data_IF_420458894469
#
_entry.id   IF_420458894469
#
_cell.length_a   1.000
_cell.length_b   1.000
_cell.length_c   1.000
_cell.angle_alpha   90.00
_cell.angle_beta   90.00
_cell.angle_gamma   90.00
#
_symmetry.space_group_name_H-M   'P 1'
#
loop_
_entity.id
_entity.type
_entity.pdbx_description
1 polymer ?
#
# COMPACT_ATOMS: atom_id res chain seq x y z
N UNK A 1 10.94 -22.05 -23.79
CA UNK A 1 11.47 -20.62 -23.79
C UNK A 1 10.64 -19.31 -22.23
N UNK A 2 9.44 -19.53 -23.10
CA UNK A 2 9.07 -18.17 -22.54
C UNK A 2 8.38 -19.29 -21.07
N UNK A 3 7.90 -20.23 -20.69
CA UNK A 3 7.67 -20.82 -19.32
C UNK A 3 8.61 -20.92 -18.37
N UNK A 4 10.12 -20.99 -19.00
CA UNK A 4 10.66 -21.40 -18.14
C UNK A 4 11.72 -20.36 -18.28
N UNK A 5 12.04 -19.22 -18.48
CA UNK A 5 12.94 -18.28 -19.05
C UNK A 5 14.49 -18.85 -18.82
N UNK A 6 13.71 -19.51 -20.04
CA UNK A 6 15.50 -20.02 -20.67
C UNK A 6 15.30 -19.44 -22.28
N UNK A 7 16.66 -19.56 -22.76
CA UNK A 7 16.85 -19.64 -24.10
C UNK A 7 17.39 -20.69 -24.61
N UNK A 8 16.21 -21.32 -24.95
CA UNK A 8 16.38 -22.78 -25.67
C UNK A 8 16.96 -23.25 -26.79
N UNK A 9 16.96 -22.03 -27.93
CA UNK A 9 17.21 -21.70 -28.81
C UNK A 9 18.98 -21.85 -28.91
N UNK A 10 19.47 -21.03 -28.41
CA UNK A 10 21.20 -20.87 -28.06
C UNK A 10 21.36 -19.58 -28.44
N UNK A 11 22.18 -18.85 -27.94
CA UNK A 11 23.31 -17.73 -28.28
C UNK A 11 22.88 -17.70 -29.74
N UNK A 12 23.71 -16.48 -30.14
CA UNK A 12 23.51 -15.86 -31.79
C UNK A 12 24.44 -16.65 -32.42
N UNK A 13 25.54 -17.28 -31.77
CA UNK A 13 26.85 -18.21 -32.31
C UNK A 13 26.37 -19.30 -32.82
N UNK A 14 25.46 -19.62 -31.96
CA UNK A 14 24.82 -21.11 -32.37
C UNK A 14 23.96 -21.86 -33.05
N UNK A 15 23.08 -20.71 -33.46
CA UNK A 15 21.87 -20.31 -34.37
C UNK A 15 22.02 -20.01 -35.49
N UNK A 16 21.95 -21.38 -36.47
CA UNK A 16 21.69 -20.89 -38.17
C UNK A 16 20.33 -20.50 -38.39
N UNK A 17 20.27 -19.86 -38.92
CA UNK A 17 18.58 -19.41 -39.46
C UNK A 17 18.59 -18.42 -40.78
N UNK A 18 17.28 -18.83 -41.18
CA UNK A 18 17.17 -18.01 -42.35
C UNK A 18 17.00 -16.77 -42.62
N UNK A 19 17.73 -16.02 -43.58
CA UNK A 19 17.92 -14.75 -43.55
C UNK A 19 16.55 -13.96 -43.45
N UNK A 20 15.92 -14.46 -44.49
CA UNK A 20 14.67 -14.37 -44.99
C UNK A 20 13.35 -13.81 -43.77
N UNK A 21 13.84 -14.65 -42.59
CA UNK A 21 12.87 -14.38 -41.70
C UNK A 21 13.52 -13.54 -40.78
N UNK A 22 14.34 -12.66 -40.66
CA UNK A 22 15.14 -12.34 -40.29
C UNK A 22 14.75 -10.90 -40.55
N UNK A 23 13.88 -10.06 -39.74
CA UNK A 23 13.59 -8.72 -39.80
C UNK A 23 14.57 -7.37 -40.02
N UNK A 24 15.97 -7.85 -39.83
CA UNK A 24 16.78 -6.31 -39.92
C UNK A 24 17.30 -6.04 -38.47
N UNK A 25 16.64 -5.87 -37.58
CA UNK A 25 17.09 -5.88 -36.48
C UNK A 25 16.63 -7.02 -34.78
N UNK A 26 18.06 -6.55 -34.53
CA UNK A 26 18.57 -8.07 -33.41
C UNK A 26 17.82 -7.01 -31.99
N UNK A 27 17.30 -8.15 -31.19
CA UNK A 27 16.99 -7.73 -29.94
C UNK A 27 15.41 -6.51 -30.23
N UNK A 28 14.85 -7.75 -31.45
CA UNK A 28 12.98 -6.82 -31.61
C UNK A 28 12.52 -7.84 -31.74
N UNK A 29 11.14 -7.67 -31.18
CA UNK A 29 10.49 -8.57 -31.42
C UNK A 29 8.60 -7.41 -31.29
N UNK A 30 7.92 -7.61 -32.97
CA UNK A 30 6.95 -7.30 -32.99
C UNK A 30 7.62 -5.56 -33.08
N UNK A 31 8.14 -5.14 -33.31
CA UNK A 31 9.08 -3.72 -33.34
C UNK A 31 9.44 -2.78 -31.82
N UNK A 32 9.42 -3.63 -31.27
CA UNK A 32 9.92 -3.18 -29.34
C UNK A 32 11.04 -3.89 -29.54
N UNK A 33 11.85 -3.02 -29.14
CA UNK A 33 13.07 -3.22 -28.55
C UNK A 33 13.71 -3.61 -26.80
N UNK A 34 14.71 -5.09 -26.84
CA UNK A 34 14.76 -5.72 -26.01
C UNK A 34 15.97 -5.62 -25.60
N UNK A 35 16.68 -5.20 -24.84
CA UNK A 35 17.94 -4.99 -24.65
C UNK A 35 19.20 -5.93 -23.96
N UNK A 36 18.83 -6.66 -22.74
CA UNK A 36 18.93 -7.42 -21.57
C UNK A 36 18.42 -9.35 -22.44
N UNK A 37 17.73 -9.56 -23.22
CA UNK A 37 17.07 -10.80 -23.73
C UNK A 37 16.91 -10.02 -24.90
N UNK A 38 17.65 -9.63 -25.54
CA UNK A 38 17.59 -9.60 -26.52
C UNK A 38 17.83 -10.90 -28.00
N UNK A 39 18.32 -11.71 -27.59
CA UNK A 39 18.61 -12.89 -28.23
C UNK A 39 17.04 -13.64 -28.61
N UNK A 40 16.66 -13.43 -27.27
CA UNK A 40 15.12 -14.26 -27.07
C UNK A 40 14.15 -13.77 -27.78
N UNK A 41 14.03 -12.14 -27.54
CA UNK A 41 13.20 -11.53 -28.51
C UNK A 41 13.48 -11.85 -30.16
N UNK A 42 14.57 -11.75 -30.35
CA UNK A 42 14.87 -11.75 -31.68
C UNK A 42 14.41 -13.57 -32.16
N UNK A 43 14.65 -14.39 -31.17
CA UNK A 43 14.26 -15.56 -31.65
C UNK A 43 12.39 -16.18 -31.59
N UNK A 44 12.12 -15.07 -31.23
CA UNK A 44 10.13 -14.85 -30.95
C UNK A 44 10.22 -14.66 -32.10
N UNK A 45 10.62 -13.13 -32.47
CA UNK A 45 10.04 -12.65 -33.71
C UNK A 45 10.51 -13.71 -35.36
N UNK A 46 11.19 -14.54 -35.28
CA UNK A 46 11.98 -15.50 -36.06
C UNK A 46 10.46 -16.25 -36.20
N UNK A 47 10.70 -17.20 -35.19
CA UNK A 47 9.53 -18.39 -35.03
C UNK A 47 8.25 -18.33 -35.16
N UNK A 48 7.88 -16.89 -35.28
CA UNK A 48 6.40 -15.99 -35.61
C UNK A 48 6.02 -16.38 -37.17
N UNK A 49 7.28 -15.93 -38.06
CA UNK A 49 7.11 -16.27 -39.53
C UNK A 49 8.16 -17.92 -39.75
N UNK A 50 8.36 -18.72 -39.14
CA UNK A 50 9.05 -19.84 -39.93
C UNK A 50 8.90 -20.96 -38.95
N UNK A 51 9.33 -22.21 -39.20
CA UNK A 51 9.67 -23.63 -38.57
C UNK A 51 10.57 -23.49 -37.31
N UNK A 52 11.19 -23.81 -36.49
CA UNK A 52 12.53 -24.67 -35.97
C UNK A 52 12.85 -25.64 -35.48
N UNK A 53 13.82 -25.99 -35.92
CA UNK A 53 14.65 -27.50 -35.86
C UNK A 53 15.49 -27.34 -34.60
N UNK A 54 15.47 -28.07 -33.60
CA UNK A 54 15.93 -28.36 -32.69
C UNK A 54 16.81 -29.36 -32.62
N UNK A 55 18.38 -29.30 -33.12
CA UNK A 55 19.50 -30.27 -32.63
C UNK A 55 19.62 -30.47 -31.29
N UNK A 56 19.72 -31.39 -30.47
CA UNK A 56 19.61 -32.20 -29.68
C UNK A 56 21.63 -32.47 -28.97
N UNK A 57 22.67 -32.03 -30.04
CA UNK A 57 23.70 -32.59 -29.86
C UNK A 57 24.48 -31.20 -29.53
N UNK A 58 25.25 -30.87 -28.59
CA UNK A 58 25.58 -29.57 -28.25
C UNK A 58 27.11 -29.17 -29.37
N UNK A 59 26.92 -28.05 -30.23
CA UNK A 59 27.30 -27.95 -30.98
C UNK A 59 28.33 -26.68 -30.84
N UNK A 60 28.40 -26.13 -29.59
CA UNK A 60 29.38 -25.02 -29.25
C UNK A 60 29.19 -25.42 -27.47
N UNK A 61 30.04 -24.38 -27.10
CA UNK A 61 30.18 -23.84 -26.00
C UNK A 61 30.16 -22.79 -25.31
N UNK A 62 29.76 -22.15 -24.27
CA UNK A 62 29.68 -21.50 -23.37
C UNK A 62 30.76 -20.49 -23.02
N UNK A 63 31.72 -20.16 -23.18
CA UNK A 63 32.79 -19.58 -21.93
C UNK A 63 32.07 -18.62 -21.12
N UNK A 64 32.42 -18.59 -19.37
CA UNK A 64 31.67 -17.89 -18.62
C UNK A 64 33.13 -17.23 -18.09
N UNK A 65 32.77 -15.93 -17.79
CA UNK A 65 34.08 -14.90 -17.46
C UNK A 65 33.21 -13.99 -16.43
N UNK A 66 34.03 -13.31 -15.21
CA UNK A 66 33.61 -12.42 -14.08
C UNK A 66 33.06 -11.38 -15.08
N UNK A 67 33.75 -10.84 -15.87
CA UNK A 67 33.34 -9.49 -16.96
C UNK A 67 31.71 -9.76 -17.33
N UNK A 68 30.81 -11.11 -17.43
CA UNK A 68 29.92 -11.19 -18.38
C UNK A 68 28.92 -10.48 -17.30
N UNK A 69 28.07 -9.23 -18.57
CA UNK A 69 26.67 -8.27 -18.12
C UNK A 69 25.93 -9.36 -17.41
N UNK A 70 25.49 -10.86 -17.72
CA UNK A 70 24.64 -11.31 -17.14
C UNK A 70 24.80 -11.16 -15.60
N UNK A 71 26.44 -11.51 -14.74
CA UNK A 71 26.99 -10.87 -13.43
C UNK A 71 26.23 -9.55 -13.11
N UNK A 72 26.17 -8.14 -14.18
CA UNK A 72 26.15 -7.34 -13.46
C UNK A 72 24.71 -7.43 -12.80
N UNK A 73 24.17 -6.66 -11.43
CA UNK A 73 22.99 -6.14 -10.88
C UNK A 73 22.33 -5.68 -11.94
N UNK A 74 22.67 -4.37 -12.32
CA UNK A 74 21.96 -3.54 -13.60
C UNK A 74 21.36 -3.99 -14.13
N UNK A 75 22.51 -5.11 -14.98
CA UNK A 75 21.74 -6.15 -16.25
C UNK A 75 20.86 -7.40 -15.78
N UNK A 76 20.63 -7.96 -14.43
CA UNK A 76 19.76 -8.98 -14.01
C UNK A 76 18.22 -7.79 -14.01
N UNK A 77 18.18 -6.76 -13.11
CA UNK A 77 17.39 -5.97 -12.82
C UNK A 77 16.41 -5.85 -14.12
N UNK A 78 17.41 -5.30 -15.22
CA UNK A 78 16.75 -5.19 -16.77
C UNK A 78 16.02 -6.48 -17.60
N UNK A 79 16.92 -7.52 -16.75
CA UNK A 79 16.29 -8.68 -17.30
C UNK A 79 14.93 -9.35 -16.61
N UNK A 80 14.43 -8.86 -15.39
CA UNK A 80 13.19 -8.91 -15.02
C UNK A 80 12.27 -8.85 -15.77
N UNK A 81 12.69 -7.13 -15.73
CA UNK A 81 11.40 -6.11 -16.50
C UNK A 81 11.19 -6.44 -18.13
N UNK A 82 11.87 -7.00 -18.73
CA UNK A 82 11.91 -7.38 -20.04
C UNK A 82 11.35 -8.54 -20.05
N UNK A 83 11.54 -9.49 -19.37
CA UNK A 83 10.81 -10.96 -19.46
C UNK A 83 9.55 -10.68 -19.05
N UNK A 84 9.19 -9.75 -17.84
CA UNK A 84 7.40 -9.51 -17.93
C UNK A 84 6.97 -9.25 -18.96
N UNK A 85 7.44 -7.87 -19.21
CA UNK A 85 7.19 -7.37 -21.16
C UNK A 85 7.23 -8.39 -22.10
N UNK A 86 8.25 -8.73 -22.55
CA UNK A 86 8.14 -10.38 -23.30
C UNK A 86 7.28 -11.42 -23.48
N UNK A 87 6.47 -11.95 -22.37
CA UNK A 87 5.89 -12.69 -21.95
C UNK A 87 4.49 -12.40 -22.11
N UNK A 88 4.32 -10.59 -21.75
CA UNK A 88 3.28 -10.21 -22.28
C UNK A 88 3.06 -10.12 -23.83
N UNK A 89 3.84 -9.32 -23.76
CA UNK A 89 3.53 -9.09 -25.90
C UNK A 89 3.37 -10.67 -26.37
N UNK A 90 4.27 -12.07 -25.89
CA UNK A 90 3.95 -12.64 -26.61
C UNK A 90 2.53 -13.80 -26.36
N UNK A 91 2.37 -13.47 -25.02
CA UNK A 91 1.21 -13.79 -25.09
C UNK A 91 -0.13 -13.12 -25.98
N UNK A 92 -0.06 -11.82 -26.23
CA UNK A 92 -0.89 -10.82 -26.71
C UNK A 92 -0.74 -10.86 -28.25
N UNK A 93 0.29 -12.31 -28.51
CA UNK A 93 0.74 -12.67 -29.89
C UNK A 93 0.59 -14.17 -30.22
N UNK A 94 -0.26 -14.90 -29.46
CA UNK A 94 -0.76 -16.28 -29.29
C UNK A 94 0.21 -17.30 -29.80
N UNK A 95 1.30 -16.83 -28.96
CA UNK A 95 2.83 -18.09 -28.18
C UNK A 95 2.19 -18.48 -27.01
N UNK A 96 1.07 -17.64 -26.41
CA UNK A 96 0.64 -18.56 -24.85
C UNK A 96 -0.63 -18.34 -25.09
N UNK A 97 -0.74 -19.40 -25.44
CA UNK A 97 -2.20 -19.89 -25.86
C UNK A 97 -3.40 -19.56 -24.82
N UNK A 98 -3.54 -20.26 -24.13
CA UNK A 98 -3.76 -19.99 -22.71
C UNK A 98 -3.52 -19.71 -21.53
N UNK A 99 -4.42 -18.96 -20.61
CA UNK A 99 -4.04 -18.05 -19.58
C UNK A 99 -3.59 -18.86 -18.46
N UNK A 100 -3.74 -20.17 -18.28
CA UNK A 100 -2.55 -20.59 -17.54
C UNK A 100 -1.58 -20.98 -18.03
N UNK A 101 -1.53 -21.15 -19.24
CA UNK A 101 0.78 -20.87 -19.54
C UNK A 101 0.97 -19.79 -19.30
N UNK A 102 -0.19 -18.54 -19.94
CA UNK A 102 0.52 -16.93 -19.29
C UNK A 102 0.77 -16.80 -17.43
N UNK A 103 -0.27 -16.82 -16.87
CA UNK A 103 -0.10 -17.40 -15.41
C UNK A 103 1.26 -17.98 -14.89
N UNK A 104 1.51 -19.36 -15.42
CA UNK A 104 2.06 -19.97 -14.96
C UNK A 104 3.96 -19.45 -15.58
N UNK A 105 3.88 -18.81 -17.00
CA UNK A 105 4.77 -18.45 -17.05
C UNK A 105 5.48 -16.90 -16.44
N UNK A 106 4.33 -16.36 -16.02
CA UNK A 106 4.38 -14.90 -14.58
C UNK A 106 5.22 -15.38 -13.53
N UNK A 107 4.50 -16.84 -12.92
CA UNK A 107 4.93 -17.45 -11.24
C UNK A 107 6.21 -17.62 -11.50
N UNK A 108 6.46 -18.00 -12.73
CA UNK A 108 8.15 -18.65 -12.60
C UNK A 108 8.86 -17.04 -13.21
N UNK A 109 9.10 -15.93 -13.38
CA UNK A 109 9.25 -15.27 -13.55
C UNK A 109 9.51 -14.48 -11.85
N UNK A 110 8.05 -14.63 -11.24
CA UNK A 110 8.19 -13.78 -9.48
C UNK A 110 9.47 -15.04 -9.03
N UNK A 111 9.01 -16.03 -9.17
CA UNK A 111 9.96 -17.31 -8.42
C UNK A 111 11.82 -16.54 -8.56
N UNK A 112 12.13 -16.11 -9.94
CA UNK A 112 13.27 -15.86 -10.55
C UNK A 112 13.84 -14.27 -9.51
N UNK A 113 12.45 -13.74 -9.66
CA UNK A 113 13.07 -12.52 -9.02
C UNK A 113 13.38 -12.61 -7.78
N UNK A 114 12.26 -13.64 -6.87
CA UNK A 114 12.37 -13.72 -5.52
C UNK A 114 14.35 -14.39 -5.14
N UNK A 115 14.53 -15.06 -6.17
CA UNK A 115 15.91 -15.89 -6.04
C UNK A 115 17.01 -14.69 -6.18
N UNK A 116 16.99 -14.22 -7.59
CA UNK A 116 17.64 -12.98 -8.08
C UNK A 116 18.27 -12.34 -6.28
N UNK A 117 16.95 -11.55 -6.13
CA UNK A 117 16.84 -10.60 -4.79
C UNK A 117 17.30 -11.13 -3.38
N UNK A 118 16.86 -12.07 -3.36
CA UNK A 118 17.50 -13.02 -2.01
C UNK A 118 19.01 -13.03 -2.18
N UNK A 119 19.83 -13.50 -3.31
CA UNK A 119 21.36 -13.44 -3.36
C UNK A 119 21.67 -12.39 -3.72
N UNK A 120 20.97 -11.23 -3.68
CA UNK A 120 21.69 -9.79 -4.25
C UNK A 120 21.49 -8.89 -2.55
N UNK A 121 20.97 -9.69 -1.50
CA UNK A 121 19.75 -8.98 -0.14
C UNK A 121 21.37 -9.62 0.33
N UNK A 122 22.13 -11.25 -0.06
CA UNK A 122 23.14 -11.56 1.13
C UNK A 122 24.45 -11.09 0.21
N UNK A 123 24.62 -10.53 -0.95
CA UNK A 123 25.96 -10.02 -1.46
C UNK A 123 26.13 -8.31 -0.98
N UNK A 124 25.24 -7.55 -0.40
CA UNK A 124 25.44 -6.66 0.52
C UNK A 124 25.10 -5.69 -0.74
N UNK A 125 24.56 -5.90 -2.13
CA UNK A 125 24.54 -5.18 -3.34
C UNK A 125 23.55 -4.67 -3.54
N UNK A 126 22.94 -3.98 -2.40
CA UNK A 126 21.06 -3.41 -2.73
C UNK A 126 21.83 -2.24 -2.18
N UNK A 127 21.70 -0.83 -3.50
CA UNK A 127 21.63 0.30 -2.72
C UNK A 127 20.32 0.58 -3.01
N UNK A 128 19.80 2.24 -2.73
CA UNK A 128 18.19 2.83 -2.81
C UNK A 128 18.04 2.75 -3.79
N UNK A 129 18.81 2.94 -4.74
CA UNK A 129 18.47 3.20 -6.38
C UNK A 129 17.71 1.63 -6.85
N UNK A 130 18.62 0.32 -6.31
CA UNK A 130 18.47 -0.87 -6.93
C UNK A 130 16.92 -0.98 -6.55
N UNK A 131 16.71 -1.29 -5.05
CA UNK A 131 15.41 -0.72 -4.33
C UNK A 131 14.19 0.10 -5.01
N UNK A 132 14.32 1.03 -5.41
CA UNK A 132 13.12 1.41 -6.51
C UNK A 132 12.65 0.62 -7.13
N UNK A 133 13.80 0.26 -8.13
CA UNK A 133 13.62 -0.18 -9.80
C UNK A 133 12.79 -1.60 -9.39
N UNK A 134 13.83 -2.49 -8.14
CA UNK A 134 12.95 -3.30 -7.87
C UNK A 134 11.61 -3.49 -7.63
N UNK A 135 11.36 -3.30 -6.82
CA UNK A 135 10.02 -2.34 -6.40
C UNK A 135 8.61 -2.20 -7.28
N UNK A 136 9.16 -1.16 -8.49
CA UNK A 136 8.79 -0.96 -9.85
C UNK A 136 8.62 -2.59 -10.39
N UNK A 137 9.64 -3.22 -10.40
CA UNK A 137 9.09 -4.48 -11.76
C UNK A 137 8.90 -5.45 -10.65
N UNK A 138 8.74 -5.57 -9.79
CA UNK A 138 7.36 -6.87 -8.49
C UNK A 138 6.54 -5.98 -8.63
N UNK A 139 6.37 -4.57 -8.36
CA UNK A 139 4.75 -4.26 -8.74
C UNK A 139 4.14 -4.28 -10.63
N UNK A 140 5.16 -4.16 -10.87
CA UNK A 140 4.52 -4.37 -12.44
C UNK A 140 4.27 -5.75 -12.79
N UNK A 141 4.89 -6.76 -12.02
CA UNK A 141 4.69 -8.27 -12.34
C UNK A 141 3.49 -8.89 -11.45
N UNK A 142 3.06 -8.29 -10.14
CA UNK A 142 1.86 -8.80 -9.57
C UNK A 142 0.89 -8.02 -9.84
N UNK A 143 0.88 -7.01 -10.67
CA UNK A 143 -0.38 -6.49 -11.54
C UNK A 143 -0.56 -7.00 -12.69
N UNK A 144 0.38 -7.89 -13.29
CA UNK A 144 -0.24 -8.65 -14.77
C UNK A 144 -0.46 -10.09 -14.26
N UNK A 145 0.33 -10.33 -12.93
CA UNK A 145 -0.67 -11.87 -12.82
C UNK A 145 -1.83 -11.84 -11.77
N UNK A 146 -2.42 -10.89 -11.12
CA UNK A 146 -3.38 -10.24 -10.46
C UNK A 146 -4.66 -10.27 -11.41
N UNK A 147 -4.46 -9.48 -12.53
CA UNK A 147 -5.10 -9.17 -13.80
C UNK A 147 -6.64 -8.29 -12.90
N UNK A 148 -7.10 -8.90 -11.94
CA UNK A 148 -8.55 -8.18 -11.53
C UNK A 148 -9.07 -7.70 -10.74
N UNK A 149 -7.67 -7.16 -10.11
CA UNK A 149 -8.51 -5.67 -9.03
C UNK A 149 -6.47 -5.01 -8.41
N UNK A 150 -6.43 -3.79 -9.27
CA UNK A 150 -5.59 -2.84 -9.18
C UNK A 150 -5.95 -2.36 -7.80
N UNK A 151 -5.36 -2.32 -6.31
CA UNK A 151 -5.15 -1.53 -5.90
C UNK A 151 -4.26 -0.39 -5.51
N UNK A 152 -4.80 0.86 -5.79
CA UNK A 152 -4.82 1.76 -5.67
C UNK A 152 -4.63 2.90 -4.28
N UNK A 153 -3.25 3.76 -4.22
CA UNK A 153 -3.37 4.24 -3.55
C UNK A 153 -2.98 6.14 -3.40
N UNK A 154 -4.14 6.46 -2.77
CA UNK A 154 -4.50 7.96 -3.40
C UNK A 154 -3.84 8.99 -2.90
N UNK A 155 -2.65 8.38 -2.02
CA UNK A 155 -1.60 9.93 -1.34
C UNK A 155 -0.53 9.40 -1.91
N UNK A 156 0.00 8.56 -2.66
CA UNK A 156 0.86 8.59 -4.07
C UNK A 156 1.29 8.01 -5.40
N UNK A 157 -0.63 8.25 -5.53
CA UNK A 157 -0.73 8.44 -6.80
C UNK A 157 -0.97 7.06 -7.61
N UNK A 158 -0.28 5.93 -6.99
CA UNK A 158 0.08 4.35 -7.68
C UNK A 158 -0.91 3.48 -7.55
N UNK A 159 -0.89 2.63 -8.41
CA UNK A 159 -0.99 1.26 -8.72
C UNK A 159 -0.52 0.49 -8.23
N UNK A 160 -1.06 -0.83 -7.67
CA UNK A 160 0.21 -2.04 -7.59
C UNK A 160 -1.21 -3.26 -7.26
N UNK A 161 -0.55 -4.29 -7.06
CA UNK A 161 -1.17 -5.43 -6.90
C UNK A 161 -1.76 -5.82 -5.74
N UNK A 162 -1.18 -5.28 -4.54
CA UNK A 162 -1.84 -5.27 -3.10
C UNK A 162 -1.23 -4.72 -2.18
N UNK A 163 -1.62 -3.85 -1.13
CA UNK A 163 -1.33 -3.44 -0.27
C UNK A 163 -0.14 -4.68 1.06
N UNK A 164 0.75 -3.95 1.57
CA UNK A 164 1.37 -4.69 2.22
C UNK A 164 0.99 -5.05 3.77
N UNK A 165 0.86 -5.94 4.23
CA UNK A 165 0.48 -6.81 5.43
C UNK A 165 0.72 -5.63 6.81
N UNK A 166 0.18 -5.63 7.51
CA UNK A 166 0.75 -4.70 9.19
C UNK A 166 1.99 -5.86 9.48
N UNK A 167 2.67 -4.85 9.47
CA UNK A 167 3.90 -5.64 10.58
C UNK A 167 4.20 -7.04 11.93
N UNK A 168 4.41 -7.75 11.69
CA UNK A 168 4.00 -8.81 12.94
C UNK A 168 4.10 -8.70 14.22
N UNK A 169 4.39 -7.71 14.58
CA UNK A 169 4.71 -7.14 16.22
C UNK A 169 3.66 -7.21 17.61
N UNK A 170 2.25 -6.78 16.60
CA UNK A 170 1.60 -7.01 18.02
C UNK A 170 0.85 -8.32 17.99
N UNK A 171 1.22 -8.40 19.40
CA UNK A 171 0.68 -9.45 20.43
C UNK A 171 -0.64 -9.49 20.88
N UNK A 172 -1.70 -9.10 19.61
CA UNK A 172 -3.45 -8.49 19.85
C UNK A 172 -4.20 -9.70 19.31
N UNK A 173 -3.68 -11.19 19.29
CA UNK A 173 -4.29 -12.05 18.37
C UNK A 173 -5.43 -12.28 19.39
N UNK A 174 -5.56 -11.87 20.69
CA UNK A 174 -6.71 -12.18 21.52
C UNK A 174 -7.75 -11.39 21.35
N UNK A 175 -7.84 -9.73 20.21
CA UNK A 175 -8.99 -8.93 20.11
C UNK A 175 -8.98 -9.31 18.44
N UNK A 176 -10.37 -8.94 17.98
CA UNK A 176 -10.95 -9.23 17.34
C UNK A 176 -11.35 -7.48 16.64
N UNK A 177 -9.98 -6.75 16.26
CA UNK A 177 -10.30 -5.24 15.87
C UNK A 177 -11.27 -4.93 14.70
N UNK A 178 -12.09 -4.03 14.62
CA UNK A 178 -13.17 -3.94 13.54
C UNK A 178 -12.22 -2.70 11.84
N UNK A 179 -11.21 -2.23 12.59
CA UNK A 179 -10.23 -1.63 11.47
C UNK A 179 -9.10 -2.84 11.40
N UNK A 180 -9.10 -3.76 11.25
CA UNK A 180 -7.45 -4.34 10.97
C UNK A 180 -7.40 -5.05 9.67
N UNK A 181 -7.13 -4.65 8.67
CA UNK A 181 -6.38 -5.36 7.43
C UNK A 181 -4.90 -5.80 7.78
N UNK A 182 -5.01 -6.69 8.03
CA UNK A 182 -3.25 -7.74 8.45
C UNK A 182 -3.03 -7.73 7.51
N UNK A 183 -3.59 -7.72 5.88
CA UNK A 183 -2.86 -8.09 4.92
C UNK A 183 -3.01 -6.85 3.88
N UNK A 184 -3.45 -5.96 4.38
CA UNK A 184 -3.99 -4.64 3.26
C UNK A 184 -3.73 -3.36 4.16
N UNK A 185 -3.10 -3.68 5.21
CA UNK A 185 -3.04 -2.60 5.77
C UNK A 185 -1.93 -1.21 5.55
N UNK A 186 -0.74 -1.58 4.72
CA UNK A 186 0.01 -0.74 4.36
C UNK A 186 0.11 -0.33 2.90
N UNK A 187 0.47 0.69 2.57
CA UNK A 187 0.93 1.13 1.22
C UNK A 187 2.68 0.90 0.78
N UNK A 188 2.66 -0.17 0.09
CA UNK A 188 3.98 -0.87 -0.11
C UNK A 188 4.94 0.75 -1.06
N UNK A 189 4.60 1.47 -1.04
CA UNK A 189 5.52 2.47 -1.62
C UNK A 189 5.47 3.83 -0.53
N UNK A 190 4.48 4.48 -0.19
CA UNK A 190 4.52 5.80 0.71
C UNK A 190 4.28 5.54 2.34
N UNK A 191 3.89 4.59 2.38
CA UNK A 191 3.58 3.68 3.62
C UNK A 191 2.12 4.17 4.31
N UNK A 192 1.08 4.72 3.57
CA UNK A 192 0.37 5.40 4.10
C UNK A 192 -0.57 3.70 4.72
N UNK A 193 -1.74 4.07 5.83
CA UNK A 193 -2.24 3.59 6.48
C UNK A 193 -3.92 2.85 6.08
N UNK A 194 -4.45 1.97 6.52
CA UNK A 194 -6.06 1.80 5.97
C UNK A 194 -6.35 3.10 6.28
N UNK A 195 -6.33 3.11 7.87
CA UNK A 195 -7.51 4.63 7.93
C UNK A 195 -7.11 5.55 7.23
N UNK A 196 -5.85 5.89 7.50
CA UNK A 196 -5.47 7.64 6.66
C UNK A 196 -6.04 7.38 5.04
N UNK A 197 -6.11 6.19 4.27
CA UNK A 197 -6.79 5.99 3.18
C UNK A 197 -8.51 5.75 2.91
N UNK A 198 -8.77 5.85 3.96
CA UNK A 198 -10.22 5.66 4.24
C UNK A 198 -11.07 7.41 4.65
N UNK A 199 -10.35 7.79 5.36
CA UNK A 199 -10.28 9.30 6.00
C UNK A 199 -10.22 9.87 4.48
N UNK A 200 -9.53 10.00 4.03
CA UNK A 200 -9.40 10.10 2.63
C UNK A 200 -10.08 10.00 1.40
N UNK A 201 -10.56 8.91 1.20
CA UNK A 201 -11.99 8.46 0.57
C UNK A 201 -12.94 9.39 1.04
N UNK A 202 -13.53 8.92 2.38
CA UNK A 202 -14.39 10.00 2.84
C UNK A 202 -14.50 11.51 2.59
N UNK A 203 -13.20 12.01 2.94
CA UNK A 203 -13.49 13.88 2.55
C UNK A 203 -13.54 13.90 0.82
N UNK A 204 -13.12 13.20 0.19
CA UNK A 204 -12.71 13.55 -1.44
C UNK A 204 -14.52 13.25 -1.69
N UNK A 205 -15.34 12.21 -1.21
CA UNK A 205 -16.71 11.87 -1.65
C UNK A 205 -17.80 12.34 -0.91
N UNK A 206 -17.72 12.52 0.26
CA UNK A 206 -19.08 12.45 1.42
C UNK A 206 -18.59 14.14 1.60
N UNK A 207 -17.71 15.21 1.69
CA UNK A 207 -17.66 16.36 1.95
C UNK A 207 -17.13 17.51 1.30
N UNK A 208 -17.47 18.24 1.04
CA UNK A 208 -16.73 20.04 0.41
C UNK A 208 -16.01 20.43 1.10
N UNK A 209 -14.81 19.77 2.37
CA UNK A 209 -13.83 20.29 2.80
C UNK A 209 -12.86 20.48 1.94
N UNK A 210 -12.43 20.04 0.60
CA UNK A 210 -11.28 20.50 -0.67
C UNK A 210 -12.13 21.76 -1.42
N UNK A 211 -13.18 21.87 -1.36
CA UNK A 211 -14.03 23.02 -2.25
C UNK A 211 -14.47 24.11 -1.27
N UNK A 212 -15.06 24.33 0.02
CA UNK A 212 -15.50 25.34 0.48
C UNK A 212 -13.93 25.61 1.61
N UNK A 213 -14.26 26.94 2.09
CA UNK A 213 -13.91 27.57 3.48
C UNK A 213 -13.71 26.88 4.45
N UNK A 214 -12.96 26.44 4.83
CA UNK A 214 -12.79 25.76 6.60
C UNK A 214 -11.98 26.04 7.38
N UNK A 215 -12.12 25.87 8.77
CA UNK A 215 -11.40 26.14 10.01
C UNK A 215 -11.05 24.86 10.60
N UNK A 216 -9.99 23.77 10.51
CA UNK A 216 -9.66 22.39 10.78
C UNK A 216 -8.94 22.40 11.69
N UNK A 217 -9.20 21.72 12.80
CA UNK A 217 -8.16 21.06 14.02
C UNK A 217 -7.94 19.58 13.66
N UNK A 218 -6.74 19.54 13.56
CA UNK A 218 -6.22 17.82 13.33
C UNK A 218 -4.93 17.37 14.23
N UNK A 219 -5.57 16.75 15.30
CA UNK A 219 -5.02 16.43 16.36
C UNK A 219 -4.06 15.29 16.48
N UNK A 220 -3.07 15.35 17.32
CA UNK A 220 -1.77 14.11 16.47
C UNK A 220 -1.76 13.63 15.17
N UNK A 221 -1.34 14.56 14.04
CA UNK A 221 -1.77 14.54 12.93
C UNK A 221 -0.73 13.21 12.09
N UNK A 222 -1.52 12.47 11.68
CA UNK A 222 -0.58 11.65 10.59
C UNK A 222 -0.10 12.27 9.32
N UNK A 223 1.21 11.81 9.18
CA UNK A 223 2.09 12.38 8.28
C UNK A 223 1.52 13.18 6.45
N UNK A 224 0.70 11.73 6.30
CA UNK A 224 0.18 11.48 5.09
C UNK A 224 -1.18 12.46 5.11
N UNK A 225 -1.43 12.53 5.62
CA UNK A 225 -3.15 13.40 6.15
C UNK A 225 -2.67 14.46 6.01
N UNK A 226 -1.79 15.17 6.87
CA UNK A 226 -1.19 16.74 6.77
C UNK A 226 -0.50 16.65 5.97
N UNK A 227 0.02 15.93 5.41
CA UNK A 227 1.06 16.40 3.88
C UNK A 227 -0.03 17.02 2.58
N UNK A 228 -1.10 16.31 2.44
CA UNK A 228 -2.34 16.21 1.31
C UNK A 228 -3.19 17.36 2.11
N UNK A 229 -3.57 17.27 3.34
CA UNK A 229 -4.67 18.57 3.60
C UNK A 229 -3.87 19.87 3.33
N UNK A 230 -2.46 20.14 3.53
CA UNK A 230 -2.07 21.33 3.34
C UNK A 230 -1.65 22.08 2.26
N UNK A 231 -1.80 20.94 1.30
CA UNK A 231 -2.07 21.19 -0.25
C UNK A 231 -3.39 22.04 -0.61
N UNK A 232 -4.62 22.04 0.26
CA UNK A 232 -5.79 23.07 0.21
C UNK A 232 -5.59 24.55 0.73
N UNK A 233 -5.42 25.45 0.34
CA UNK A 233 -5.27 26.98 0.73
C UNK A 233 -6.94 27.42 1.25
N UNK A 234 -7.62 26.86 0.39
CA UNK A 234 -9.31 27.01 1.21
C UNK A 234 -9.09 26.76 2.94
N UNK A 235 -8.68 25.73 3.19
CA UNK A 235 -8.80 25.00 5.06
C UNK A 235 -7.73 25.97 5.31
N UNK A 236 -8.45 26.36 6.56
CA UNK A 236 -7.30 27.03 7.49
C UNK A 236 -6.90 26.17 8.44
N UNK A 237 -5.69 25.21 8.33
CA UNK A 237 -5.65 23.92 8.75
C UNK A 237 -4.62 24.46 10.56
N UNK A 238 -5.25 23.81 10.97
CA UNK A 238 -4.21 23.88 12.69
C UNK A 238 -4.20 22.70 12.86
N UNK A 239 -2.68 22.30 13.12
CA UNK A 239 -2.29 21.17 13.80
C UNK A 239 -1.80 20.79 15.08
N UNK A 240 -1.91 20.19 15.92
CA UNK A 240 -1.39 19.89 17.30
C UNK A 240 -0.67 18.37 17.66
N UNK A 241 -0.22 18.63 18.85
CA UNK A 241 -0.10 17.34 19.35
C UNK A 241 0.41 17.41 21.08
N UNK A 242 0.10 17.18 22.04
CA UNK A 242 0.89 17.08 23.03
C UNK A 242 2.55 17.48 23.50
N UNK A 243 3.29 16.29 22.67
CA UNK A 243 4.55 16.98 22.25
C UNK A 243 4.72 17.36 20.84
N UNK A 244 4.59 18.21 20.14
CA UNK A 244 4.94 18.70 18.96
C UNK A 244 5.94 18.13 18.22
N UNK A 245 6.11 17.80 17.14
CA UNK A 245 7.26 16.72 15.98
C UNK A 245 7.97 18.23 15.42
N UNK A 246 7.10 19.07 15.45
CA UNK A 246 8.17 20.06 14.21
C UNK A 246 7.32 21.55 14.49
N UNK A 247 7.64 22.79 14.42
CA UNK A 247 7.60 23.67 14.42
C UNK A 247 6.18 24.22 14.17
N UNK A 248 5.95 23.04 13.09
CA UNK A 248 4.26 23.87 12.35
C UNK A 248 3.58 23.23 13.44
N UNK A 249 3.38 22.28 14.01
CA UNK A 249 2.34 21.28 14.91
C UNK A 249 2.26 22.55 16.41
N UNK A 250 0.90 22.64 16.71
CA UNK A 250 0.98 23.32 17.83
C UNK A 250 0.80 22.48 19.28
N UNK A 251 1.67 23.01 20.45
CA UNK A 251 1.27 21.94 21.75
C UNK A 251 -0.12 22.25 22.02
N UNK A 252 -0.87 20.97 22.03
CA UNK A 252 -2.14 20.99 22.39
C UNK A 252 -2.41 19.71 22.99
N UNK A 253 -2.89 19.76 24.34
CA UNK A 253 -3.53 18.89 25.46
C UNK A 253 -5.37 18.86 25.11
N UNK A 254 -5.19 17.82 24.61
CA UNK A 254 -6.20 17.38 24.18
C UNK A 254 -7.55 17.67 25.10
N UNK A 255 -7.34 17.32 26.74
CA UNK A 255 -8.18 17.67 28.09
C UNK A 255 -8.31 19.25 28.21
N UNK A 256 -7.71 20.36 27.51
CA UNK A 256 -7.52 21.25 27.61
C UNK A 256 -7.22 22.24 26.80
N UNK A 257 -7.95 21.94 25.59
CA UNK A 257 -7.43 23.10 23.99
C UNK A 257 -7.66 24.47 24.08
N UNK A 258 -7.18 25.16 24.02
CA UNK A 258 -6.76 26.73 23.88
C UNK A 258 -7.33 27.28 23.39
N UNK A 259 -8.17 26.95 22.55
CA UNK A 259 -9.11 27.71 21.90
C UNK A 259 -10.91 27.86 22.16
N UNK A 260 -10.79 28.89 21.85
CA UNK A 260 -12.60 29.76 22.25
C UNK A 260 -13.41 28.48 21.69
N UNK A 261 -14.65 28.25 22.42
CA UNK A 261 -15.98 27.26 22.07
C UNK A 261 -16.64 27.81 20.46
N UNK A 262 -16.58 27.08 19.60
CA UNK A 262 -17.26 26.88 18.11
C UNK A 262 -15.89 27.52 17.62
N UNK A 263 -14.87 27.30 17.36
CA UNK A 263 -13.78 27.71 16.51
C UNK A 263 -13.31 26.96 15.44
N UNK A 264 -13.58 25.53 15.64
CA UNK A 264 -13.39 24.91 14.26
C UNK A 264 -15.10 24.43 13.62
N UNK A 265 -14.87 24.71 12.01
CA UNK A 265 -15.63 23.63 11.55
C UNK A 265 -15.30 21.94 11.05
N UNK A 266 -14.32 21.93 11.35
CA UNK A 266 -13.65 20.40 11.19
C UNK A 266 -13.19 19.87 12.34
N UNK A 267 -13.43 19.21 12.61
CA UNK A 267 -12.06 18.19 13.87
C UNK A 267 -11.41 16.50 12.97
N UNK A 268 -10.33 16.06 13.08
CA UNK A 268 -9.61 14.99 13.02
C UNK A 268 -9.07 14.64 14.33
N UNK A 269 -9.39 13.54 14.78
CA UNK A 269 -8.90 13.24 16.15
C UNK A 269 -8.66 11.57 16.51
N UNK A 270 -7.73 10.98 15.83
CA UNK A 270 -7.16 9.46 15.23
C UNK A 270 -6.17 8.87 16.10
N UNK A 271 -6.32 7.85 16.92
CA UNK A 271 -5.57 7.08 17.74
C UNK A 271 -4.95 7.68 18.77
N UNK A 272 -5.73 8.81 19.31
CA UNK A 272 -5.23 9.43 20.85
C UNK A 272 -6.05 9.26 21.75
N UNK A 273 -7.35 8.99 22.01
CA UNK A 273 -8.77 8.85 22.84
C UNK A 273 -8.05 7.66 23.92
N UNK A 274 -7.81 6.59 23.15
CA UNK A 274 -7.22 5.38 23.93
C UNK A 274 -5.60 5.62 25.07
N UNK A 275 -5.30 6.76 25.00
CA UNK A 275 -3.77 6.93 25.69
C UNK A 275 -4.37 8.34 26.57
N UNK A 276 -5.55 8.78 26.31
CA UNK A 276 -5.64 10.02 27.15
C UNK A 276 -6.79 9.13 28.76
N UNK A 277 -5.95 9.74 29.98
CA UNK A 277 -6.57 9.18 30.67
C UNK A 277 -8.33 9.59 31.35
N UNK A 278 -8.55 10.96 30.88
CA UNK A 278 -9.73 11.56 31.14
C UNK A 278 -10.73 11.72 29.43
N UNK A 279 -10.65 10.70 28.96
CA UNK A 279 -11.36 10.86 27.52
C UNK A 279 -12.86 11.20 27.48
N UNK A 280 -13.16 11.21 28.57
CA UNK A 280 -15.13 12.20 28.56
C UNK A 280 -14.41 13.07 28.59
N UNK A 281 -13.68 13.65 29.71
CA UNK A 281 -13.18 15.28 29.04
C UNK A 281 -12.51 15.85 27.69
N UNK A 282 -11.58 14.54 27.35
CA UNK A 282 -11.17 15.22 25.73
C UNK A 282 -12.23 15.43 24.75
N UNK A 283 -13.47 14.48 25.02
CA UNK A 283 -14.43 14.09 24.06
C UNK A 283 -14.95 15.81 24.48
N UNK A 284 -15.33 16.12 25.60
CA UNK A 284 -16.28 17.63 25.88
C UNK A 284 -15.37 18.98 25.48
N UNK A 285 -14.08 19.01 25.24
CA UNK A 285 -13.03 19.59 24.89
C UNK A 285 -13.30 19.70 23.19
N UNK A 286 -13.56 18.43 22.31
CA UNK A 286 -13.42 18.40 21.43
C UNK A 286 -14.54 18.65 20.62
N UNK A 287 -15.54 18.59 21.36
CA UNK A 287 -17.10 19.25 21.20
C UNK A 287 -17.64 20.82 21.49
N UNK A 288 -16.51 21.06 22.71
CA UNK A 288 -17.23 22.88 23.00
C UNK A 288 -16.41 23.22 21.89
N UNK A 289 -15.25 23.09 20.90
CA UNK A 289 -14.61 24.00 20.07
C UNK A 289 -15.31 23.77 19.00
N UNK A 290 -15.38 22.59 18.46
CA UNK A 290 -16.27 22.56 16.88
C UNK A 290 -17.68 23.40 17.15
N UNK A 291 -17.75 24.23 16.14
CA UNK A 291 -18.85 25.24 15.59
C UNK A 291 -20.50 24.09 15.71
N UNK A 292 -21.35 24.88 15.39
CA UNK A 292 -22.71 24.01 15.64
C UNK A 292 -22.85 24.10 13.74
N UNK A 293 -23.67 22.68 13.58
CA UNK A 293 -23.24 22.47 12.09
C UNK A 293 -21.62 21.41 11.83
N UNK A 294 -20.64 21.96 12.63
CA UNK A 294 -19.59 21.49 12.38
C UNK A 294 -19.71 19.59 12.71
N UNK A 295 -18.47 19.25 11.49
CA UNK A 295 -18.52 17.55 12.09
C UNK A 295 -16.68 17.42 11.98
N UNK A 296 -16.58 16.15 12.31
CA UNK A 296 -15.23 15.67 12.46
C UNK A 296 -15.07 14.27 12.29
N UNK A 297 -13.87 13.57 12.02
CA UNK A 297 -13.61 12.18 12.12
C UNK A 297 -13.12 11.61 13.68
N UNK A 298 -13.62 11.13 14.70
CA UNK A 298 -13.09 10.70 15.72
C UNK A 298 -12.87 9.29 15.96
N UNK A 299 -11.62 8.57 15.78
CA UNK A 299 -11.33 7.33 15.67
C UNK A 299 -10.43 6.94 16.79
N UNK A 300 -10.50 5.65 17.02
CA UNK A 300 -10.24 4.70 18.31
C UNK A 300 -9.75 3.67 17.82
N UNK A 301 -8.76 2.42 18.16
CA UNK A 301 -8.94 0.88 17.96
C UNK A 301 -10.29 0.35 18.63
N UNK A 302 -11.15 -0.22 17.70
CA UNK A 302 -12.42 -0.53 18.73
C UNK A 302 -12.11 -2.43 18.10
N UNK A 303 -12.32 -2.65 19.24
CA UNK A 303 -12.19 -4.37 19.43
C UNK A 303 -13.96 -4.76 19.75
N UNK A 304 -13.71 -5.93 18.58
CA UNK A 304 -15.51 -6.35 18.11
C UNK A 304 -15.81 -7.07 19.24
N UNK A 305 -15.24 -7.73 20.05
CA UNK A 305 -15.27 -9.21 20.66
C UNK A 305 -15.31 -9.29 22.28
N UNK A 306 -15.58 -7.71 22.81
CA UNK A 306 -15.65 -7.67 23.54
C UNK A 306 -17.00 -6.49 24.15
N UNK A 307 -17.81 -6.79 24.92
CA UNK A 307 -18.88 -6.62 25.71
C UNK A 307 -19.05 -4.50 26.26
N UNK A 308 -18.05 -4.36 26.49
CA UNK A 308 -17.84 -3.03 27.55
C UNK A 308 -16.21 -2.33 27.35
N UNK A 309 -16.15 -1.06 27.97
CA UNK A 309 -14.75 -0.75 27.16
C UNK A 309 -14.08 -1.21 28.77
N UNK A 310 -12.84 -1.64 28.01
CA UNK A 310 -12.13 -2.36 29.04
C UNK A 310 -11.16 -1.44 29.42
N UNK A 311 -11.11 -1.10 30.97
CA UNK A 311 -10.31 0.69 31.44
C UNK A 311 -10.19 -0.36 33.14
N UNK A 312 -8.57 0.17 33.50
CA UNK A 312 -8.65 -0.13 34.89
C UNK A 312 -7.04 1.38 35.22
N UNK A 313 -7.62 2.49 35.49
CA UNK A 313 -6.71 3.69 35.90
C UNK A 313 -5.61 3.00 36.95
N UNK A 314 -5.74 2.04 37.72
CA UNK A 314 -4.82 1.51 38.63
C UNK A 314 -3.57 1.37 38.10
N UNK A 315 -3.70 0.77 36.60
CA UNK A 315 -2.84 0.17 35.88
C UNK A 315 -1.49 1.31 34.97
N UNK A 316 -0.84 1.58 36.10
CA UNK A 316 0.29 2.33 35.40
C UNK A 316 1.38 2.25 34.74
N UNK A 317 1.88 0.56 35.02
CA UNK A 317 3.03 0.30 34.72
C UNK A 317 3.01 0.08 33.05
N UNK A 318 3.61 0.39 32.41
CA UNK A 318 4.03 0.22 31.09
C UNK A 318 3.66 -1.24 30.49
N UNK A 319 4.15 -2.62 31.05
CA UNK A 319 4.19 -3.59 30.48
C UNK A 319 2.78 -4.39 30.83
N UNK A 320 2.29 -3.64 32.66
CA UNK A 320 0.74 -4.13 32.48
C UNK A 320 0.09 -3.36 31.92
N UNK A 321 0.60 -2.52 31.47
CA UNK A 321 -0.75 -1.97 30.03
C UNK A 321 -0.48 -2.78 28.67
N UNK A 322 0.60 -2.72 28.79
CA UNK A 322 1.17 -3.65 27.10
C UNK A 322 -0.17 -5.09 27.19
N UNK A 323 -0.21 -5.99 28.76
CA UNK A 323 -0.59 -6.60 28.71
C UNK A 323 -2.19 -6.43 28.92
N UNK A 324 -2.72 -5.74 29.48
CA UNK A 324 -4.17 -5.25 29.59
C UNK A 324 -4.40 -4.58 28.49
N UNK A 325 -4.11 -3.88 27.73
CA UNK A 325 -4.52 -3.13 26.55
C UNK A 325 -3.65 -3.12 25.66
N UNK A 326 -2.86 -3.80 25.18
CA UNK A 326 -2.21 -4.44 24.02
C UNK A 326 -1.13 -3.34 23.36
N UNK A 327 -0.64 -2.12 24.06
CA UNK A 327 0.58 -0.99 23.69
C UNK A 327 0.78 -0.80 25.07
N UNK A 328 1.92 -0.25 25.63
CA UNK A 328 2.11 0.10 27.03
C UNK A 328 2.32 1.16 26.99
N UNK A 329 1.57 2.48 26.23
CA UNK A 329 1.18 3.84 26.32
C UNK A 329 -0.44 3.73 26.63
N UNK A 330 -1.34 2.36 25.73
CA UNK A 330 -2.48 2.58 26.21
C UNK A 330 -3.32 2.38 27.64
N UNK A 331 -4.20 3.38 27.74
CA UNK A 331 -4.64 3.12 29.16
C UNK A 331 -6.33 2.37 28.88
N UNK A 332 -7.11 1.97 27.73
CA UNK A 332 -8.07 1.14 27.26
C UNK A 332 -8.08 0.79 26.23
N UNK A 333 -9.00 -0.25 26.44
CA UNK A 333 -9.67 -1.08 25.09
C UNK A 333 -11.08 -0.37 24.73
N UNK A 334 -11.36 0.06 23.77
CA UNK A 334 -12.63 0.47 23.39
C UNK A 334 -13.51 -0.46 22.45
N UNK A 335 -14.77 -0.65 23.14
CA UNK A 335 -15.80 -1.47 22.19
C UNK A 335 -16.35 -0.69 21.35
N UNK A 336 -17.43 -0.71 20.16
CA UNK A 336 -18.02 0.03 19.53
C UNK A 336 -19.04 0.76 20.37
N UNK A 337 -20.35 -0.15 21.04
CA UNK A 337 -21.50 0.27 22.27
C UNK A 337 -20.78 1.48 23.05
N UNK A 338 -19.58 1.32 23.71
CA UNK A 338 -19.27 2.21 24.83
C UNK A 338 -18.58 3.77 23.76
N UNK A 339 -17.89 4.01 23.20
CA UNK A 339 -17.14 4.41 22.35
C UNK A 339 -18.09 5.13 21.81
N UNK A 340 -18.81 4.70 21.14
CA UNK A 340 -20.57 5.77 20.76
C UNK A 340 -21.40 6.16 21.75
N UNK A 341 -21.55 5.38 22.93
CA UNK A 341 -21.65 6.18 24.34
C UNK A 341 -20.89 7.29 24.60
N UNK A 342 -20.28 7.17 25.07
CA UNK A 342 -19.13 7.93 25.67
C UNK A 342 -19.03 9.89 24.49
N UNK A 343 -18.63 9.43 23.14
CA UNK A 343 -19.24 10.58 22.02
C UNK A 343 -20.62 11.12 22.29
N UNK A 344 -21.65 10.55 22.06
CA UNK A 344 -22.79 11.17 22.56
C UNK A 344 -23.05 11.82 23.47
N UNK A 345 -22.60 11.25 25.19
CA UNK A 345 -22.36 11.85 26.55
C UNK A 345 -21.93 13.29 26.39
N UNK A 346 -20.47 13.31 25.38
CA UNK A 346 -19.88 14.52 25.18
C UNK A 346 -20.92 15.49 24.23
N UNK A 347 -21.75 15.11 23.57
CA UNK A 347 -22.97 15.85 22.84
C UNK A 347 -23.07 15.45 21.49
N UNK A 348 -21.90 15.13 20.97
CA UNK A 348 -22.07 14.42 19.45
C UNK A 348 -23.21 13.40 19.28
N UNK A 349 -23.92 13.75 18.05
CA UNK A 349 -24.17 12.74 17.04
C UNK A 349 -23.29 12.36 16.16
N UNK A 350 -23.34 10.86 16.49
CA UNK A 350 -22.66 9.70 16.10
C UNK A 350 -22.95 9.27 14.54
N UNK A 351 -22.61 9.20 13.67
CA UNK A 351 -22.73 8.68 12.33
C UNK A 351 -21.56 7.43 11.56
N UNK A 352 -22.27 6.55 11.52
CA UNK A 352 -21.30 5.26 10.71
C UNK A 352 -20.94 5.70 9.94
N UNK A 353 -19.93 5.55 9.44
CA UNK A 353 -19.54 5.68 7.51
C UNK A 353 -19.12 4.18 7.53
N UNK A 354 -19.55 3.19 6.03
CA UNK A 354 -18.68 2.23 5.77
C UNK A 354 -18.56 2.25 3.71
N UNK A 355 -17.67 2.64 3.35
CA UNK A 355 -17.46 2.60 2.31
C UNK A 355 -17.94 1.51 1.52
N UNK A 356 -17.79 -0.04 2.04
CA UNK A 356 -18.22 -1.20 0.96
C UNK A 356 -19.53 -0.49 0.62
N UNK A 357 -20.46 -0.47 1.82
CA UNK A 357 -21.62 -0.04 1.96
C UNK A 357 -22.25 1.20 0.69
N UNK A 358 -21.67 1.99 1.20
CA UNK A 358 -21.74 3.38 0.24
C UNK A 358 -21.41 3.53 -1.13
N UNK A 359 -19.89 3.06 -1.27
CA UNK A 359 -19.16 3.28 -2.75
C UNK A 359 -19.42 1.53 -3.72
N UNK A 360 -19.37 0.37 -2.45
CA UNK A 360 -19.22 -0.83 -3.33
C UNK A 360 -18.21 -1.41 -2.44
N UNK A 361 -18.16 -2.49 -2.54
CA UNK A 361 -16.91 -3.84 -2.03
C UNK A 361 -15.53 -3.11 -3.50
N UNK A 362 -15.68 -3.14 -4.32
CA UNK A 362 -15.01 -3.03 -5.72
C UNK A 362 -14.16 -1.74 -5.17
N UNK A 363 -14.52 -0.53 -4.87
CA UNK A 363 -14.35 0.61 -4.47
C UNK A 363 -13.33 0.50 -3.28
N UNK A 364 -13.73 -0.38 -2.09
CA UNK A 364 -13.29 -0.73 -1.05
C UNK A 364 -11.83 -1.42 -0.58
N UNK A 365 -11.65 -2.42 -1.58
CA UNK A 365 -11.13 -3.10 -2.04
C UNK A 365 -9.53 -2.55 -2.67
N UNK A 366 -9.97 -1.90 -3.91
CA UNK A 366 -8.88 -0.98 -4.42
C UNK A 366 -8.57 0.02 -3.35
N UNK A 367 -8.53 0.50 -2.47
CA UNK A 367 -8.09 1.17 -1.55
C UNK A 367 -7.50 0.32 -0.39
N UNK A 368 -7.30 -1.02 -0.65
CA UNK A 368 -6.89 -1.95 0.31
C UNK A 368 -7.90 -2.02 1.58
N UNK A 369 -9.12 -1.75 1.31
CA UNK A 369 -10.25 -1.70 2.70
C UNK A 369 -11.31 -2.63 2.81
N UNK A 370 -12.00 -3.37 3.78
CA UNK A 370 -12.43 -4.36 3.86
C UNK A 370 -14.19 -3.71 4.37
N UNK A 371 -14.58 -5.02 4.10
CA UNK A 371 -16.43 -4.79 4.27
C UNK A 371 -16.63 -4.19 6.11
N UNK A 372 -15.52 -4.42 7.15
CA UNK A 372 -15.76 -4.00 8.71
C UNK A 372 -15.09 -3.07 9.15
N UNK A 373 -14.19 -2.07 8.33
CA UNK A 373 -13.80 -0.89 8.04
C UNK A 373 -14.64 0.14 8.20
N UNK A 374 -14.60 1.22 9.42
CA UNK A 374 -15.68 1.96 9.90
C UNK A 374 -15.13 3.09 10.14
N UNK A 375 -15.62 4.23 9.59
CA UNK A 375 -15.25 6.06 10.46
C UNK A 375 -16.75 6.04 11.22
N UNK A 376 -15.99 6.78 12.17
CA UNK A 376 -16.90 7.23 13.52
C UNK A 376 -17.26 9.01 13.15
N UNK A 377 -17.99 9.29 12.29
CA UNK A 377 -18.59 11.07 12.26
C UNK A 377 -19.19 11.29 13.20
N UNK A 378 -18.37 12.27 13.63
CA UNK A 378 -19.28 12.95 14.77
C UNK A 378 -19.72 14.63 14.37
N UNK A 379 -20.88 14.94 14.64
CA UNK A 379 -21.66 16.65 14.60
C UNK A 379 -21.97 17.07 15.81
N UNK A 380 -21.83 18.25 15.57
CA UNK A 380 -22.34 18.94 16.96
C UNK A 380 -23.97 19.68 16.62
#
# INVERSE_FOLDING_TARGET
MLKHLKNVVGEPTTVLFNRNFFGGKFGYFKGKAYSAINDIATWLDMMRKGKVVYIQEPLSYFRQHSGQNQKQMHFILMTIEEWIELITDAHNSGFLNSEQDYKESLSYCLENAGFILKDAVRSGGLNQIYNEKIKVGLNKLVTHIFEKEICYCQYCNQGFGGFSPWPAHYDFLKYQFEMWNKYTGICPVCYSMDRERLYRAYIETETDLLSENYTMLHIAPEVKVREWLNQYKNITYVCGDLEPKDSVMEEIDITRIAYENNTFDVILCSHVLEHIIDDEKAMRELYRVLKPNGWGIIQVPIVMNVDYIIENKSIVSPILRKIAFGQEDHVRIYNRSGFIQRLTDAGFKVELYNIAEKQGMKIARKFGLSKTDMLYIVRK
#
